data_IF_139165198664
#
_entry.id   IF_139165198664
#
_cell.length_a   1.000
_cell.length_b   1.000
_cell.length_c   1.000
_cell.angle_alpha   90.00
_cell.angle_beta   90.00
_cell.angle_gamma   90.00
#
_symmetry.space_group_name_H-M   'P 1'
#
loop_
_entity.id
_entity.type
_entity.pdbx_description
1 polymer ?
#
# COMPACT_ATOMS: atom_id res chain seq x y z
N UNK A 1 26.42 -3.59 -15.21
CA UNK A 1 24.95 -5.24 -15.06
C UNK A 1 23.97 -4.34 -13.74
N UNK A 2 24.23 -3.47 -13.15
CA UNK A 2 23.44 -2.91 -11.65
C UNK A 2 22.45 -1.68 -12.35
N UNK A 3 22.81 -1.07 -13.79
CA UNK A 3 21.95 0.22 -13.84
C UNK A 3 20.15 -0.45 -14.44
N UNK A 4 20.74 -1.67 -15.34
CA UNK A 4 19.30 -2.04 -15.20
C UNK A 4 18.23 -2.38 -14.53
N UNK A 5 18.90 -3.03 -13.38
CA UNK A 5 17.96 -3.47 -12.09
C UNK A 5 17.38 -2.48 -11.17
N UNK A 6 18.22 -1.45 -11.52
CA UNK A 6 17.78 -0.09 -10.82
C UNK A 6 16.43 1.02 -11.47
N UNK A 7 16.96 0.72 -12.71
CA UNK A 7 15.49 1.24 -13.45
C UNK A 7 14.29 0.65 -13.82
N UNK A 8 14.16 -0.41 -13.82
CA UNK A 8 13.23 -1.52 -13.33
C UNK A 8 12.22 -1.02 -12.42
N UNK A 9 13.11 -1.36 -11.40
CA UNK A 9 12.93 -1.31 -9.75
C UNK A 9 12.09 0.37 -9.87
N UNK A 10 13.04 1.30 -10.15
CA UNK A 10 11.86 2.71 -10.23
C UNK A 10 11.02 2.68 -11.01
N UNK A 11 10.93 1.93 -12.47
CA UNK A 11 10.10 1.85 -12.98
C UNK A 11 8.66 1.01 -12.26
N UNK A 12 8.54 -0.09 -11.54
CA UNK A 12 7.60 -0.58 -10.46
C UNK A 12 7.18 0.34 -9.68
N UNK A 13 8.37 1.20 -8.80
CA UNK A 13 7.81 2.66 -7.97
C UNK A 13 6.91 3.33 -8.80
N UNK A 14 7.16 3.54 -10.00
CA UNK A 14 6.49 5.01 -10.63
C UNK A 14 5.48 4.11 -10.74
N UNK A 15 4.91 3.02 -11.46
CA UNK A 15 3.71 2.42 -11.52
C UNK A 15 2.57 2.51 -10.33
N UNK A 16 3.11 1.90 -9.35
CA UNK A 16 2.55 1.35 -8.13
C UNK A 16 2.40 2.68 -7.36
N UNK A 17 2.72 3.67 -7.72
CA UNK A 17 2.59 5.33 -7.05
C UNK A 17 1.26 6.18 -7.88
N UNK A 18 1.33 5.12 -9.51
CA UNK A 18 0.43 5.65 -10.41
C UNK A 18 -0.87 5.53 -10.14
N UNK A 19 -0.22 3.79 -9.65
CA UNK A 19 -2.07 3.16 -8.83
C UNK A 19 -2.49 4.21 -7.98
N UNK A 20 -1.55 4.57 -6.50
CA UNK A 20 -1.86 5.40 -5.55
C UNK A 20 -2.51 6.80 -6.04
N UNK A 21 -2.26 7.17 -6.93
CA UNK A 21 -2.71 8.30 -7.08
C UNK A 21 -4.16 8.40 -8.07
N UNK A 22 -4.57 7.21 -9.06
CA UNK A 22 -5.84 6.81 -9.23
C UNK A 22 -6.82 6.34 -8.57
N UNK A 23 -6.19 5.52 -7.02
CA UNK A 23 -7.09 5.53 -5.85
C UNK A 23 -7.09 6.73 -5.31
N UNK A 24 -6.67 7.83 -5.00
CA UNK A 24 -6.89 9.15 -4.56
C UNK A 24 -7.83 9.62 -5.78
N UNK A 25 -7.46 10.25 -6.65
CA UNK A 25 -8.69 10.22 -8.07
C UNK A 25 -9.77 9.70 -7.73
N UNK A 26 -10.20 8.41 -7.17
CA UNK A 26 -11.35 7.57 -7.43
C UNK A 26 -12.18 7.85 -6.27
N UNK A 27 -11.23 7.70 -5.23
CA UNK A 27 -11.90 7.22 -3.63
C UNK A 27 -11.96 8.59 -2.91
N UNK A 28 -10.72 10.03 -3.27
CA UNK A 28 -10.30 10.40 -2.28
C UNK A 28 -9.22 9.62 -0.74
N UNK A 29 -9.56 8.35 -1.09
CA UNK A 29 -8.28 7.79 -0.18
C UNK A 29 -6.64 8.08 -0.64
N UNK A 30 -6.00 8.55 0.40
CA UNK A 30 -4.66 9.02 0.16
C UNK A 30 -3.69 7.51 0.55
N UNK A 31 -2.67 7.39 -0.18
CA UNK A 31 -2.17 5.89 -0.02
C UNK A 31 -0.87 6.73 -0.46
N UNK A 32 -0.02 6.59 0.59
CA UNK A 32 1.55 6.67 0.97
C UNK A 32 2.14 5.26 0.79
N UNK A 33 3.57 5.19 0.13
CA UNK A 33 4.43 4.52 -0.33
C UNK A 33 5.31 4.98 0.79
N UNK A 34 6.32 4.16 1.91
CA UNK A 34 7.36 4.13 2.39
C UNK A 34 8.09 3.19 2.57
N UNK A 35 9.36 3.38 2.41
CA UNK A 35 10.46 2.46 2.26
C UNK A 35 10.89 2.47 3.32
N UNK A 36 10.80 1.06 4.03
CA UNK A 36 11.29 0.82 5.52
C UNK A 36 11.97 -0.20 5.60
N UNK A 37 12.52 -0.56 7.17
CA UNK A 37 13.66 -1.53 7.43
C UNK A 37 13.20 -3.34 7.37
N UNK A 38 11.82 -2.91 6.84
CA UNK A 38 11.33 -4.48 6.91
C UNK A 38 10.66 -4.64 5.73
N UNK A 39 10.59 -3.67 4.54
CA UNK A 39 10.22 -3.86 3.81
C UNK A 39 9.27 -2.50 2.74
N UNK A 40 8.52 -2.36 1.97
CA UNK A 40 7.73 -1.41 1.51
C UNK A 40 6.39 -1.36 1.85
N UNK A 41 6.24 -0.43 2.86
CA UNK A 41 4.96 -0.32 3.22
C UNK A 41 3.93 0.36 2.27
N UNK A 42 2.73 0.00 2.38
CA UNK A 42 1.69 1.41 1.69
C UNK A 42 0.47 1.57 2.95
N UNK A 43 0.39 2.86 3.17
CA UNK A 43 -0.78 3.47 4.25
C UNK A 43 -1.75 4.58 3.84
N UNK A 44 -2.71 4.00 4.44
CA UNK A 44 -4.16 5.13 4.60
C UNK A 44 -3.41 6.35 5.13
N UNK A 45 -3.11 7.06 4.53
CA UNK A 45 -2.87 8.85 5.13
C UNK A 45 -4.04 9.70 6.11
N UNK A 46 -4.99 9.19 5.57
CA UNK A 46 -6.23 9.98 5.96
C UNK A 46 -7.31 9.19 7.32
N UNK A 47 -6.87 7.91 7.72
CA UNK A 47 -7.02 6.97 8.39
C UNK A 47 -6.38 7.27 9.98
N UNK A 48 -7.93 7.50 10.84
CA UNK A 48 -7.45 8.00 12.36
C UNK A 48 -6.55 6.19 13.10
N UNK A 49 -7.15 5.44 12.66
CA UNK A 49 -6.29 4.24 12.85
C UNK A 49 -5.59 3.44 11.76
N UNK A 50 -4.68 3.87 10.94
CA UNK A 50 -4.21 3.63 10.22
C UNK A 50 -3.70 2.35 9.80
N UNK A 51 -4.15 2.18 8.57
CA UNK A 51 -4.41 1.12 7.72
C UNK A 51 -3.03 0.93 7.32
N UNK A 52 -2.64 -0.47 6.97
CA UNK A 52 -1.29 -0.53 6.59
C UNK A 52 -1.01 -2.16 6.11
N UNK A 53 -0.50 -2.05 4.83
CA UNK A 53 -0.08 -3.39 4.93
C UNK A 53 1.10 -3.23 4.19
N UNK A 54 2.42 -4.15 4.75
CA UNK A 54 3.97 -4.14 4.11
C UNK A 54 3.96 -5.65 3.82
N UNK A 55 4.87 -5.32 1.89
CA UNK A 55 5.38 -6.52 1.46
C UNK A 55 6.78 -6.32 2.23
N UNK A 56 7.69 -7.91 2.83
CA UNK A 56 9.00 -7.44 2.99
C UNK A 56 9.82 -7.75 2.36
N UNK A 57 11.15 -6.96 2.37
CA UNK A 57 12.22 -7.45 1.91
C UNK A 57 12.42 -9.02 0.82
N UNK A 58 12.06 -9.98 1.46
CA UNK A 58 11.86 -10.95 1.48
C UNK A 58 11.23 -11.50 0.14
N UNK A 59 9.84 -10.67 0.23
CA UNK A 59 8.97 -11.27 -0.55
C UNK A 59 9.25 -10.71 -2.07
N UNK A 60 9.68 -9.44 -2.04
CA UNK A 60 10.08 -8.22 -2.76
C UNK A 60 11.40 -8.94 -3.50
N UNK A 61 12.18 -9.65 -2.94
CA UNK A 61 13.60 -10.31 -3.69
C UNK A 61 12.68 -11.46 -4.57
N UNK A 62 11.74 -12.50 -4.43
CA UNK A 62 11.41 -13.48 -4.35
C UNK A 62 10.27 -13.52 -5.38
N UNK A 63 9.45 -12.30 -5.90
CA UNK A 63 8.36 -12.18 -6.15
C UNK A 63 8.54 -12.18 -8.05
N UNK A 64 7.79 -13.06 -8.42
CA UNK A 64 7.88 -13.08 -10.07
C UNK A 64 6.89 -12.30 -10.20
N UNK A 65 6.37 -11.21 -9.61
CA UNK A 65 5.67 -10.29 -10.59
C UNK A 65 5.71 -9.43 -9.16
N UNK A 66 6.31 -8.45 -8.95
CA UNK A 66 6.25 -7.21 -8.14
C UNK A 66 5.31 -6.11 -8.38
N UNK A 67 4.72 -5.55 -9.30
CA UNK A 67 4.00 -4.78 -9.50
C UNK A 67 2.56 -5.32 -9.10
N UNK A 68 2.19 -6.47 -9.51
CA UNK A 68 0.49 -7.19 -8.61
C UNK A 68 1.14 -7.56 -7.25
N UNK A 69 2.16 -7.55 -6.77
CA UNK A 69 2.43 -7.60 -5.43
C UNK A 69 2.12 -6.11 -4.61
N UNK A 70 2.79 -5.40 -5.37
CA UNK A 70 2.28 -3.93 -4.70
C UNK A 70 0.72 -3.27 -4.87
N UNK A 71 0.06 -3.84 -6.36
CA UNK A 71 -1.18 -3.39 -6.26
C UNK A 71 -1.98 -3.99 -5.72
N UNK A 72 -1.54 -5.22 -5.07
CA UNK A 72 -2.09 -5.79 -4.10
C UNK A 72 -2.47 -5.65 -2.41
N UNK A 73 -1.28 -4.76 -2.33
CA UNK A 73 -1.01 -4.15 -0.85
C UNK A 73 -1.36 -2.85 -1.07
N UNK A 74 -1.66 -1.79 -2.14
CA UNK A 74 -2.43 -0.71 -1.98
C UNK A 74 -3.76 -0.90 -1.78
N UNK A 75 -4.13 -1.68 -2.61
CA UNK A 75 -5.95 -1.75 -2.83
C UNK A 75 -6.62 -2.34 -1.35
N UNK A 76 -5.47 -3.33 -1.17
CA UNK A 76 -5.96 -3.91 0.80
C UNK A 76 -6.06 -2.63 1.16
N UNK A 77 -4.66 -1.69 1.24
CA UNK A 77 -5.43 -0.43 2.55
C UNK A 77 -6.35 0.57 1.68
N UNK A 78 -7.05 1.00 0.50
CA UNK A 78 -7.43 1.52 -0.16
C UNK A 78 -8.70 0.87 0.21
N UNK A 79 -9.59 -0.45 0.00
CA UNK A 79 -10.33 -1.29 0.17
C UNK A 79 -11.31 -1.64 1.57
N UNK A 80 -10.14 -1.67 2.73
CA UNK A 80 -10.39 -1.87 3.99
C UNK A 80 -11.54 -0.81 4.77
N UNK A 81 -12.28 -0.61 4.76
CA UNK A 81 -13.11 0.29 5.47
C UNK A 81 -13.11 0.04 7.27
N UNK A 82 -13.03 1.49 7.60
CA UNK A 82 -12.32 1.01 9.21
C UNK A 82 -14.03 0.54 9.44
N UNK A 83 -13.91 -0.39 10.03
CA UNK A 83 -15.36 -1.61 11.01
C UNK A 83 -15.99 -0.28 11.56
N UNK A 84 -16.68 0.81 11.51
CA UNK A 84 -17.69 1.50 12.66
C UNK A 84 -18.56 0.49 13.13
N UNK A 85 -18.70 -0.58 13.15
CA UNK A 85 -19.53 -1.56 14.09
C UNK A 85 -18.99 -2.10 15.26
N UNK A 86 -17.58 -1.21 15.96
CA UNK A 86 -17.41 -1.96 16.72
C UNK A 86 -17.46 -0.47 18.02
N UNK A 87 -17.64 0.61 17.35
CA UNK A 87 -18.02 1.67 18.04
C UNK A 87 -19.62 1.92 18.90
N UNK A 88 -20.22 1.18 18.08
CA UNK A 88 -21.97 1.13 18.43
C UNK A 88 -22.53 0.29 19.56
N UNK A 89 -21.66 -0.52 19.72
CA UNK A 89 -21.75 -1.31 20.97
C UNK A 89 -21.25 -0.85 22.34
N UNK A 90 -20.43 0.15 22.10
CA UNK A 90 -19.67 0.51 23.80
C UNK A 90 -20.01 1.30 24.25
N UNK A 91 -21.28 2.21 23.22
CA UNK A 91 -22.05 3.51 23.88
C UNK A 91 -23.25 2.85 24.24
N UNK A 92 -24.02 1.78 23.75
CA UNK A 92 -25.19 0.94 24.84
C UNK A 92 -24.96 0.12 25.84
N UNK A 93 -23.91 0.34 26.36
CA UNK A 93 -24.21 -0.89 27.25
C UNK A 93 -23.46 0.31 28.61
#
# INVERSE_FOLDING_TARGET
MTGQSHEAFAGILQAAWGLAQTIREDTGTVVELRLTTLGLAALAADAVCGRMATVSWGDLTQADNLLELLSKAIREVAERQPSVAVIAEQVAA
#
